data_IF_869417374349
#
_entry.id   IF_869417374349
#
_cell.length_a   1.000
_cell.length_b   1.000
_cell.length_c   1.000
_cell.angle_alpha   90.00
_cell.angle_beta   90.00
_cell.angle_gamma   90.00
#
_symmetry.space_group_name_H-M   'P 1'
#
loop_
_entity.id
_entity.type
_entity.pdbx_description
1 polymer ?
#
# COMPACT_ATOMS: atom_id res chain seq x y z
N UNK A 1 0.52 12.85 17.57
CA UNK A 1 -0.35 12.07 17.01
C UNK A 1 -0.21 11.65 15.81
N UNK A 2 0.29 9.72 15.80
CA UNK A 2 0.61 8.89 14.77
C UNK A 2 -1.16 8.75 14.56
N UNK A 3 -1.69 8.86 13.22
CA UNK A 3 -2.17 9.02 12.39
C UNK A 3 -2.08 6.82 11.70
N UNK A 4 -2.63 5.93 11.86
CA UNK A 4 -2.77 5.01 11.43
C UNK A 4 -3.31 5.09 9.86
N UNK A 5 -2.54 4.93 8.52
CA UNK A 5 -3.43 4.95 7.46
C UNK A 5 -4.61 3.85 7.46
N UNK A 6 -4.04 2.93 7.94
CA UNK A 6 -4.88 1.54 7.62
C UNK A 6 -5.77 1.85 8.45
N UNK A 7 -6.10 2.48 9.02
CA UNK A 7 -7.51 2.66 10.22
C UNK A 7 -7.94 3.91 9.82
N UNK A 8 -7.33 4.84 8.94
CA UNK A 8 -8.88 5.52 8.54
C UNK A 8 -9.22 4.76 6.89
N UNK A 9 -8.69 4.50 6.31
CA UNK A 9 -9.37 3.79 4.95
C UNK A 9 -10.12 2.53 5.53
N UNK A 10 -10.08 2.16 6.77
CA UNK A 10 -10.96 0.87 7.18
C UNK A 10 -12.65 1.67 7.63
N UNK A 11 -11.96 2.89 8.15
CA UNK A 11 -13.22 3.42 8.79
C UNK A 11 -14.67 4.19 7.58
N UNK A 12 -13.67 4.79 6.60
CA UNK A 12 -14.22 5.79 5.48
C UNK A 12 -14.49 4.99 4.28
N UNK A 13 -14.30 4.03 3.66
CA UNK A 13 -14.83 3.04 3.09
C UNK A 13 -16.26 2.50 3.18
N UNK A 14 -17.16 3.62 3.02
CA UNK A 14 -18.86 3.30 3.49
C UNK A 14 -19.31 2.87 2.30
N UNK A 15 -19.94 1.21 3.08
CA UNK A 15 -20.72 0.35 2.07
C UNK A 15 -21.25 0.54 0.75
N UNK A 16 -21.31 2.09 0.68
CA UNK A 16 -22.02 2.29 -0.56
C UNK A 16 -21.19 3.48 -1.59
N UNK A 17 -19.27 3.59 -1.47
CA UNK A 17 -18.88 3.92 -2.59
C UNK A 17 -18.68 2.09 -3.46
N UNK A 18 -18.76 2.58 -4.51
CA UNK A 18 -19.32 1.74 -5.54
C UNK A 18 -17.91 1.28 -6.13
N UNK A 19 -16.73 2.28 -5.81
CA UNK A 19 -15.44 2.25 -6.88
C UNK A 19 -14.61 2.96 -5.96
N UNK A 20 -13.59 2.40 -6.00
CA UNK A 20 -12.26 3.11 -4.98
C UNK A 20 -10.93 3.06 -6.10
N UNK A 21 -10.45 4.24 -6.26
CA UNK A 21 -9.17 4.02 -7.32
C UNK A 21 -7.86 5.02 -6.95
N UNK A 22 -6.78 4.43 -7.26
CA UNK A 22 -5.89 4.99 -7.07
C UNK A 22 -5.59 6.48 -7.15
N UNK A 23 -6.25 7.28 -7.73
CA UNK A 23 -6.65 8.80 -7.90
C UNK A 23 -7.24 9.68 -6.22
N UNK A 24 -8.12 8.13 -5.99
CA UNK A 24 -9.04 8.24 -4.89
C UNK A 24 -7.87 8.43 -3.37
N UNK A 25 -6.88 7.37 -3.51
CA UNK A 25 -5.94 6.99 -2.27
C UNK A 25 -4.99 8.24 -2.28
N UNK A 26 -4.78 9.49 -3.22
CA UNK A 26 -3.64 10.46 -3.49
C UNK A 26 -4.69 11.67 -2.61
N UNK A 27 -6.16 11.59 -3.33
CA UNK A 27 -6.85 12.59 -2.41
C UNK A 27 -7.02 12.79 -1.27
N UNK A 28 -7.17 10.71 -0.67
CA UNK A 28 -7.20 11.22 0.85
C UNK A 28 -5.96 11.08 2.05
N UNK A 29 -4.48 11.26 0.88
CA UNK A 29 -3.51 11.98 1.72
C UNK A 29 -3.56 13.09 1.67
N UNK A 30 -3.77 14.28 0.30
CA UNK A 30 -3.96 15.39 0.44
C UNK A 30 -4.76 15.75 1.30
N UNK A 31 -6.10 15.60 1.73
CA UNK A 31 -7.05 15.26 2.65
C UNK A 31 -6.57 15.33 4.46
N UNK A 32 -5.78 14.19 4.60
CA UNK A 32 -5.18 14.09 5.52
C UNK A 32 -4.01 15.54 5.98
N UNK A 33 -3.42 15.48 4.88
CA UNK A 33 -2.70 16.70 5.23
C UNK A 33 -2.98 17.64 5.39
N UNK A 34 -3.98 18.34 4.60
CA UNK A 34 -4.87 19.20 5.09
C UNK A 34 -5.50 19.43 6.70
N UNK A 35 -6.03 18.06 6.91
CA UNK A 35 -6.41 17.86 7.84
C UNK A 35 -5.51 18.19 9.39
N UNK A 36 -4.15 17.60 8.87
CA UNK A 36 -3.27 17.66 10.42
C UNK A 36 -2.77 18.72 10.29
N UNK A 37 -2.91 19.30 9.45
CA UNK A 37 -2.08 20.94 9.19
C UNK A 37 -0.97 20.96 9.13
N UNK A 38 0.12 22.25 9.63
CA UNK A 38 1.48 22.36 9.20
C UNK A 38 2.42 21.86 10.08
N UNK A 39 3.87 21.69 9.52
CA UNK A 39 4.73 21.24 10.15
C UNK A 39 4.63 19.74 10.03
N UNK A 40 4.28 18.90 9.26
CA UNK A 40 3.90 17.29 9.43
C UNK A 40 5.26 17.10 9.13
N UNK A 41 5.67 15.82 9.26
CA UNK A 41 6.71 14.16 8.48
C UNK A 41 5.83 13.52 7.99
N UNK A 42 6.06 13.36 6.91
CA UNK A 42 5.07 11.57 6.79
C UNK A 42 6.00 10.54 6.45
N UNK A 43 5.73 9.55 6.82
CA UNK A 43 6.78 7.96 6.45
C UNK A 43 5.33 7.11 5.69
N UNK A 44 6.07 6.73 4.82
CA UNK A 44 5.22 5.75 3.73
C UNK A 44 6.38 4.71 3.66
N UNK A 45 5.67 3.59 3.84
CA UNK A 45 6.28 2.13 4.08
C UNK A 45 5.80 1.64 2.98
N UNK A 46 6.43 0.72 1.83
CA UNK A 46 6.46 -0.13 0.75
C UNK A 46 5.43 0.87 -0.43
N UNK A 47 4.23 0.23 -0.64
CA UNK A 47 3.56 0.79 -1.70
C UNK A 47 2.95 2.24 -1.71
N UNK A 48 2.60 2.46 -0.03
CA UNK A 48 2.18 4.25 0.53
C UNK A 48 3.20 4.77 -0.60
N UNK A 49 4.34 4.39 -0.56
CA UNK A 49 5.37 5.94 -1.00
C UNK A 49 5.24 6.56 -2.27
N UNK A 50 4.39 5.49 -3.67
CA UNK A 50 3.85 5.96 -5.02
C UNK A 50 2.70 6.86 -4.50
N UNK A 51 1.86 7.17 -4.12
CA UNK A 51 0.37 7.75 -3.62
C UNK A 51 0.85 9.12 -2.95
N UNK A 52 1.97 9.09 -1.98
CA UNK A 52 2.21 10.27 -1.27
C UNK A 52 3.08 10.89 -1.89
N UNK A 53 4.67 10.30 -2.64
CA UNK A 53 5.02 11.46 -3.02
C UNK A 53 4.46 12.03 -4.71
N UNK A 54 3.31 11.16 -5.04
CA UNK A 54 2.48 11.67 -5.86
C UNK A 54 1.60 13.02 -5.48
N UNK A 55 0.88 13.35 -3.95
CA UNK A 55 0.26 13.95 -3.05
C UNK A 55 0.98 15.04 -3.21
N UNK A 56 1.98 14.86 -2.72
CA UNK A 56 3.31 16.17 -1.68
C UNK A 56 3.74 16.82 -3.77
N UNK A 57 3.64 15.91 -4.74
CA UNK A 57 4.27 16.65 -6.22
C UNK A 57 2.73 17.73 -6.56
N UNK A 58 1.35 17.25 -6.23
CA UNK A 58 0.12 17.66 -6.73
C UNK A 58 0.44 18.96 -5.55
N UNK A 59 0.35 18.67 -4.28
CA UNK A 59 0.46 20.16 -3.34
C UNK A 59 1.34 21.44 -3.79
N UNK A 60 2.79 20.68 -4.08
CA UNK A 60 3.76 21.41 -4.44
C UNK A 60 3.01 22.47 -5.62
N UNK A 61 3.05 21.65 -7.15
CA UNK A 61 2.58 21.85 -7.87
C UNK A 61 1.58 23.20 -7.62
N UNK A 62 0.44 23.02 -7.08
CA UNK A 62 -0.94 23.74 -6.87
C UNK A 62 -0.40 25.28 -5.79
N UNK A 63 0.71 25.21 -5.22
CA UNK A 63 1.69 26.22 -4.41
C UNK A 63 0.82 26.07 -3.33
N UNK A 64 0.31 24.67 -2.43
CA UNK A 64 -0.43 24.53 -1.53
C UNK A 64 0.24 24.90 0.17
N UNK A 65 -0.11 25.53 1.00
CA UNK A 65 0.76 26.19 2.13
C UNK A 65 0.62 25.26 3.25
N UNK A 66 0.28 24.10 3.12
CA UNK A 66 0.53 22.56 3.52
C UNK A 66 1.38 21.97 3.25
N UNK A 67 2.11 22.20 2.65
CA UNK A 67 3.06 21.07 2.09
C UNK A 67 3.77 20.58 2.94
N UNK A 68 3.83 19.26 3.33
CA UNK A 68 4.85 18.55 4.58
C UNK A 68 6.18 18.88 4.91
N UNK A 69 6.76 19.21 5.73
CA UNK A 69 8.48 19.36 5.84
C UNK A 69 9.37 18.66 5.49
N UNK A 70 8.37 17.57 5.73
CA UNK A 70 9.39 16.18 4.89
C UNK A 70 8.59 14.64 4.78
N UNK A 71 9.41 14.35 4.26
CA UNK A 71 8.82 12.87 3.83
C UNK A 71 9.73 11.67 3.54
N UNK A 72 9.17 10.56 4.14
CA UNK A 72 10.28 9.46 4.39
C UNK A 72 9.87 8.26 3.49
N UNK A 73 9.89 7.63 2.55
CA UNK A 73 9.63 6.55 1.93
C UNK A 73 11.05 5.17 1.81
N UNK A 74 10.12 4.23 2.58
CA UNK A 74 10.98 2.86 2.82
C UNK A 74 10.28 1.78 1.99
N UNK A 75 11.51 1.47 1.32
CA UNK A 75 11.53 0.12 0.39
C UNK A 75 10.17 0.64 -0.84
N UNK A 76 9.39 1.78 -1.43
CA UNK A 76 8.55 1.93 -2.19
C UNK A 76 8.91 1.77 -3.46
N UNK A 77 7.63 0.86 -4.09
CA UNK A 77 8.20 0.81 -5.58
C UNK A 77 7.93 1.68 -6.38
N UNK A 78 9.00 3.12 -5.97
CA UNK A 78 9.08 4.09 -7.01
C UNK A 78 9.83 3.68 -8.91
N UNK A 79 10.25 3.27 -8.74
CA UNK A 79 10.87 2.63 -10.48
C UNK A 79 11.29 0.98 -10.04
N UNK A 80 10.15 0.16 -10.24
CA UNK A 80 10.55 -0.97 -10.19
C UNK A 80 11.02 -1.97 -11.45
N UNK A 81 11.48 -1.06 -12.41
CA UNK A 81 12.79 -1.45 -13.20
C UNK A 81 14.38 -1.67 -12.76
N UNK A 82 14.35 -0.77 -11.60
CA UNK A 82 15.96 -0.19 -10.58
C UNK A 82 16.43 -2.00 -9.87
N UNK A 83 15.65 -2.53 -9.32
CA UNK A 83 15.71 -3.81 -8.37
C UNK A 83 14.93 -5.25 -8.62
N UNK A 84 14.12 -5.60 -9.66
CA UNK A 84 13.03 -5.75 -10.06
C UNK A 84 13.14 -7.22 -9.26
N UNK A 85 11.67 -7.40 -8.17
CA UNK A 85 11.34 -8.22 -7.46
C UNK A 85 10.86 -9.68 -8.25
N UNK A 86 10.42 -10.20 -7.65
CA UNK A 86 9.75 -11.70 -8.25
C UNK A 86 8.20 -11.13 -8.57
N UNK A 87 7.76 -10.20 -8.06
CA UNK A 87 6.30 -9.82 -8.00
C UNK A 87 6.45 -9.21 -9.15
N UNK A 88 7.51 -7.91 -9.46
CA UNK A 88 7.78 -7.12 -10.37
C UNK A 88 8.11 -8.13 -11.91
N UNK A 89 8.58 -8.83 -12.11
CA UNK A 89 9.08 -9.78 -12.75
C UNK A 89 7.50 -10.28 -13.27
N UNK A 90 6.39 -10.85 -12.39
CA UNK A 90 5.60 -11.32 -12.94
C UNK A 90 4.59 -10.45 -13.50
N UNK A 91 4.36 -9.38 -12.76
CA UNK A 91 3.34 -8.32 -13.04
C UNK A 91 3.82 -7.62 -14.74
N UNK A 92 5.45 -7.84 -14.97
CA UNK A 92 5.49 -7.45 -16.50
C UNK A 92 5.09 -8.36 -17.45
N UNK A 93 5.54 -9.88 -16.88
CA UNK A 93 5.55 -11.21 -17.95
C UNK A 93 3.68 -11.33 -18.04
N UNK A 94 2.99 -11.28 -17.38
CA UNK A 94 1.49 -11.86 -17.02
C UNK A 94 0.98 -10.49 -17.45
N UNK A 95 0.87 -8.92 -16.80
CA UNK A 95 0.37 -8.31 -17.63
C UNK A 95 -0.89 -7.66 -16.91
N UNK A 96 -1.59 -6.70 -16.45
CA UNK A 96 -2.96 -6.56 -15.90
C UNK A 96 -4.23 -7.10 -16.04
N UNK A 97 -4.30 -7.81 -17.39
CA UNK A 97 -5.48 -8.44 -17.62
C UNK A 97 -5.70 -10.33 -17.12
N UNK A 98 -3.85 -10.62 -16.61
CA UNK A 98 -3.52 -12.29 -15.81
C UNK A 98 -4.21 -11.74 -14.74
N UNK A 99 -3.89 -10.75 -13.97
CA UNK A 99 -4.28 -10.36 -12.97
C UNK A 99 -5.64 -10.17 -12.48
N UNK A 100 -6.30 -9.32 -13.22
CA UNK A 100 -7.96 -9.30 -13.46
C UNK A 100 -8.48 -10.71 -13.22
N UNK A 101 -8.02 -11.67 -14.22
CA UNK A 101 -8.63 -13.45 -14.43
C UNK A 101 -8.38 -14.01 -13.11
N UNK A 102 -7.18 -14.28 -12.57
CA UNK A 102 -6.81 -14.81 -11.46
C UNK A 102 -6.68 -14.17 -9.96
N UNK A 103 -7.18 -13.06 -9.96
CA UNK A 103 -6.69 -12.36 -8.30
C UNK A 103 -7.78 -11.72 -8.09
N UNK A 104 -8.89 -11.04 -9.07
CA UNK A 104 -10.03 -10.59 -8.34
C UNK A 104 -11.40 -11.40 -8.64
N UNK A 105 -11.99 -11.53 -7.52
CA UNK A 105 -13.43 -12.31 -6.84
C UNK A 105 -14.43 -11.27 -6.78
N UNK A 106 -15.64 -11.83 -7.05
CA UNK A 106 -16.74 -11.24 -5.90
C UNK A 106 -16.80 -11.48 -4.67
N UNK A 107 -17.57 -10.81 -3.84
CA UNK A 107 -17.75 -10.96 -2.19
C UNK A 107 -19.02 -11.69 -2.20
N UNK A 108 -18.86 -12.71 -2.05
CA UNK A 108 -20.31 -13.65 -1.48
C UNK A 108 -21.14 -12.97 -0.73
N UNK A 109 -22.14 -13.82 -1.08
CA UNK A 109 -23.28 -13.67 0.04
C UNK A 109 -22.66 -15.03 1.60
N UNK A 110 -22.70 -14.38 2.54
CA UNK A 110 -23.90 -13.09 3.36
C UNK A 110 -22.60 -12.19 3.73
N UNK A 111 -21.73 -12.20 3.12
CA UNK A 111 -20.49 -11.04 3.73
C UNK A 111 -20.80 -9.44 3.30
N UNK A 112 -20.33 -8.31 4.15
CA UNK A 112 -20.26 -6.98 3.87
C UNK A 112 -19.54 -6.79 2.78
N UNK A 113 -20.59 -5.78 2.09
CA UNK A 113 -20.14 -5.72 0.40
C UNK A 113 -20.43 -6.80 -0.82
N UNK A 114 -21.55 -7.89 -0.38
CA UNK A 114 -21.71 -8.71 -1.30
C UNK A 114 -22.19 -7.82 -2.97
N UNK A 115 -21.25 -8.52 -3.83
CA UNK A 115 -21.68 -8.47 -4.88
C UNK A 115 -20.40 -7.70 -6.00
N UNK A 116 -19.76 -6.75 -4.99
CA UNK A 116 -18.16 -6.11 -5.25
C UNK A 116 -16.89 -6.84 -5.71
N UNK A 117 -16.72 -6.72 -6.72
CA UNK A 117 -15.17 -7.26 -7.33
C UNK A 117 -14.18 -6.69 -6.01
N UNK A 118 -13.40 -7.61 -5.81
CA UNK A 118 -12.26 -7.62 -4.80
C UNK A 118 -10.91 -7.93 -5.33
N UNK A 119 -9.93 -7.49 -4.75
CA UNK A 119 -8.46 -8.48 -4.41
C UNK A 119 -8.96 -8.90 -2.95
N UNK A 120 -9.26 -10.40 -2.92
CA UNK A 120 -9.31 -10.42 -1.65
C UNK A 120 -8.15 -10.55 -0.61
N UNK A 121 -8.15 -10.29 0.62
CA UNK A 121 -7.19 -9.99 2.01
C UNK A 121 -6.43 -11.69 1.90
N UNK A 122 -7.09 -12.78 1.94
CA UNK A 122 -6.57 -14.28 2.11
C UNK A 122 -5.79 -14.51 0.96
N UNK A 123 -6.08 -13.99 -0.39
CA UNK A 123 -4.89 -14.12 -1.49
C UNK A 123 -4.02 -13.44 -1.30
N UNK A 124 -3.76 -12.26 -0.85
CA UNK A 124 -2.82 -10.79 -0.43
C UNK A 124 -1.90 -12.04 0.30
N UNK A 125 -2.67 -12.24 1.79
CA UNK A 125 -2.06 -13.19 3.09
C UNK A 125 -1.20 -14.22 1.78
N UNK A 126 -1.45 -15.16 1.23
CA UNK A 126 -0.72 -16.45 0.80
C UNK A 126 -0.10 -15.67 -0.18
N UNK A 127 0.12 -14.88 -0.90
CA UNK A 127 1.10 -14.39 -1.54
C UNK A 127 2.29 -14.09 -0.86
N UNK A 128 2.01 -13.07 0.25
CA UNK A 128 3.18 -12.81 1.36
C UNK A 128 3.72 -13.83 2.03
N UNK A 129 3.09 -15.06 2.45
CA UNK A 129 3.63 -16.09 3.19
C UNK A 129 4.59 -17.10 1.87
N UNK A 130 4.11 -16.98 0.97
CA UNK A 130 4.94 -18.09 -0.26
C UNK A 130 6.10 -17.00 -0.25
N UNK A 131 6.22 -15.79 -0.37
CA UNK A 131 7.54 -15.15 -0.52
C UNK A 131 8.23 -15.83 0.19
N UNK A 132 8.56 -16.34 1.71
CA UNK A 132 9.38 -16.71 2.57
C UNK A 132 8.66 -17.64 3.67
N UNK A 133 8.39 -18.53 3.30
CA UNK A 133 7.21 -19.44 3.56
C UNK A 133 8.49 -20.09 5.09
N UNK A 134 9.70 -20.68 4.61
CA UNK A 134 10.44 -21.34 5.70
C UNK A 134 10.53 -20.53 7.07
N UNK A 135 10.18 -19.14 6.68
CA UNK A 135 10.74 -18.16 7.94
C UNK A 135 9.16 -18.12 8.96
N UNK A 136 8.20 -18.18 8.02
CA UNK A 136 7.00 -18.09 8.82
C UNK A 136 6.64 -19.57 9.44
N UNK A 137 6.76 -20.83 8.53
CA UNK A 137 7.16 -21.82 9.28
C UNK A 137 8.02 -22.17 10.59
N UNK A 138 9.29 -21.69 10.36
CA UNK A 138 9.91 -21.45 11.85
C UNK A 138 9.46 -20.70 12.47
N UNK A 139 8.87 -19.58 12.57
CA UNK A 139 8.69 -19.02 13.53
C UNK A 139 7.46 -19.12 14.59
N UNK A 140 6.66 -20.40 13.84
CA UNK A 140 5.32 -20.98 14.45
C UNK A 140 5.78 -22.04 15.42
N UNK A 141 7.28 -22.80 14.95
CA UNK A 141 7.96 -23.56 15.42
C UNK A 141 8.55 -23.07 16.73
N UNK A 142 8.83 -22.03 16.59
CA UNK A 142 9.79 -21.17 17.77
C UNK A 142 8.67 -20.64 18.90
N UNK A 143 7.16 -20.43 18.21
CA UNK A 143 6.10 -20.28 19.19
C UNK A 143 5.57 -21.33 20.06
N UNK A 144 5.42 -22.46 19.54
CA UNK A 144 5.47 -23.77 19.91
C UNK A 144 6.47 -23.82 20.92
N UNK A 145 7.76 -23.95 20.84
CA UNK A 145 8.85 -24.32 21.86
C UNK A 145 8.90 -23.27 22.98
N UNK A 146 8.63 -21.88 22.87
CA UNK A 146 8.01 -20.98 23.98
C UNK A 146 7.43 -21.87 24.96
N UNK A 147 6.15 -22.05 24.29
CA UNK A 147 4.80 -22.29 24.90
C UNK A 147 5.60 -23.93 26.00
N UNK A 148 6.21 -24.61 25.15
CA UNK A 148 6.41 -25.76 25.91
C UNK A 148 7.61 -25.41 26.98
N UNK A 149 8.44 -24.62 26.98
CA UNK A 149 9.65 -24.01 27.82
C UNK A 149 8.53 -23.44 29.00
N UNK A 150 7.70 -23.03 29.02
CA UNK A 150 6.41 -21.96 29.61
C UNK A 150 6.83 -20.12 29.54
N UNK A 151 7.50 -20.06 28.49
CA UNK A 151 8.19 -19.19 27.83
C UNK A 151 6.74 -18.32 27.20
N UNK A 152 5.73 -17.70 28.39
CA UNK A 152 4.47 -17.24 27.56
C UNK A 152 4.35 -15.92 27.19
N UNK A 153 5.75 -15.30 27.72
CA UNK A 153 5.58 -13.74 26.83
C UNK A 153 6.22 -13.54 25.39
N UNK A 154 7.21 -14.68 25.17
CA UNK A 154 7.61 -14.70 24.16
C UNK A 154 6.32 -15.32 22.83
N UNK A 155 6.02 -16.20 23.38
CA UNK A 155 4.74 -16.83 22.34
C UNK A 155 3.51 -15.58 22.22
N UNK A 156 3.21 -14.67 23.26
CA UNK A 156 2.13 -13.57 23.19
C UNK A 156 2.84 -12.59 22.20
N UNK A 157 3.94 -12.44 22.40
CA UNK A 157 4.34 -11.43 20.86
C UNK A 157 3.87 -12.09 19.54
N UNK A 158 4.70 -13.36 19.62
CA UNK A 158 4.42 -13.98 18.75
C UNK A 158 2.76 -13.87 18.15
N UNK A 159 1.73 -13.97 18.69
CA UNK A 159 0.82 -14.22 18.81
C UNK A 159 -0.09 -12.38 17.99
N UNK A 160 0.27 -11.74 18.82
CA UNK A 160 0.06 -9.98 18.52
C UNK A 160 0.90 -10.00 17.33
N UNK A 161 2.60 -10.29 16.68
CA UNK A 161 2.26 -10.14 15.52
C UNK A 161 1.64 -10.62 14.47
N UNK A 162 1.35 -11.24 14.46
CA UNK A 162 0.86 -12.86 13.90
C UNK A 162 -0.72 -12.46 13.93
N UNK A 163 -1.46 -11.57 14.57
CA UNK A 163 -2.64 -10.97 14.76
C UNK A 163 -3.02 -10.06 13.61
N UNK A 164 -1.98 -8.60 14.05
CA UNK A 164 -1.80 -7.73 12.91
C UNK A 164 -1.64 -8.34 11.35
N UNK A 165 -0.16 -8.95 11.59
CA UNK A 165 -0.20 -9.50 10.32
C UNK A 165 -1.46 -10.26 9.53
N UNK A 166 -1.99 -11.10 9.96
CA UNK A 166 -2.98 -11.77 9.19
C UNK A 166 -4.25 -10.68 9.13
N UNK A 167 -4.43 -9.68 9.85
CA UNK A 167 -5.38 -8.33 9.91
C UNK A 167 -5.39 -8.14 8.20
N UNK A 168 -5.85 -8.38 7.05
CA UNK A 168 -5.55 -7.69 5.88
C UNK A 168 -6.74 -7.73 4.92
N UNK A 169 -7.01 -6.64 4.54
CA UNK A 169 -8.21 -5.82 4.21
C UNK A 169 -8.61 -6.74 2.52
N UNK A 170 -10.09 -6.69 2.10
CA UNK A 170 -9.84 -7.10 0.35
C UNK A 170 -9.61 -5.13 -0.09
N UNK A 171 -8.99 -5.35 -1.07
CA UNK A 171 -8.58 -4.29 -1.83
C UNK A 171 -9.75 -4.22 -2.67
N UNK A 172 -10.40 -2.78 -3.28
CA UNK A 172 -11.45 -2.41 -4.35
C UNK A 172 -10.49 -2.93 -5.72
N UNK A 173 -10.95 -3.82 -6.77
CA UNK A 173 -10.20 -4.37 -7.86
C UNK A 173 -10.09 -3.04 -8.83
N UNK A 174 -10.62 -2.18 -8.70
CA UNK A 174 -10.32 -1.25 -9.44
C UNK A 174 -8.61 -0.13 -9.14
N UNK A 175 -8.72 -0.07 -8.21
CA UNK A 175 -7.37 0.18 -7.09
C UNK A 175 -6.80 -0.76 -7.51
N UNK A 176 -6.92 -2.15 -7.02
CA UNK A 176 -5.65 -2.84 -7.19
C UNK A 176 -5.19 -2.70 -8.62
N UNK A 177 -5.66 -2.96 -9.64
CA UNK A 177 -5.58 -3.46 -11.12
C UNK A 177 -5.15 -1.89 -11.54
N UNK A 178 -5.44 -0.83 -11.42
CA UNK A 178 -4.82 0.42 -11.56
C UNK A 178 -3.17 0.43 -10.56
N UNK A 179 -2.90 0.15 -9.79
CA UNK A 179 -1.88 0.22 -9.29
C UNK A 179 -1.17 -0.50 -10.02
N UNK A 180 -1.68 -2.06 -10.11
CA UNK A 180 0.08 -3.19 -10.75
C UNK A 180 -0.38 -2.22 -12.19
N UNK A 181 -1.04 -1.57 -12.88
CA UNK A 181 -1.14 -1.01 -14.43
C UNK A 181 0.10 0.09 -14.79
N UNK A 182 -0.51 0.99 -13.22
CA UNK A 182 0.31 2.45 -12.86
C UNK A 182 1.67 2.25 -12.71
N UNK A 183 1.94 1.18 -11.90
CA UNK A 183 2.97 1.45 -10.89
C UNK A 183 4.12 -0.46 -11.37
N UNK A 184 3.44 -0.97 -11.67
CA UNK A 184 4.13 -2.23 -12.22
C UNK A 184 4.56 -2.75 -13.37
N UNK A 185 3.37 -2.14 -14.52
CA UNK A 185 3.45 -2.37 -15.83
C UNK A 185 4.18 -0.99 -16.82
N UNK A 186 3.65 -0.03 -16.15
CA UNK A 186 3.72 1.29 -16.84
C UNK A 186 5.02 1.75 -16.33
N UNK A 187 5.06 1.99 -15.36
CA UNK A 187 6.08 2.23 -14.34
C UNK A 187 6.22 4.44 -15.02
N UNK A 188 4.52 4.61 -14.32
CA UNK A 188 3.74 5.79 -14.76
C UNK A 188 4.87 6.84 -13.87
N UNK A 189 4.87 6.98 -12.96
CA UNK A 189 5.77 8.03 -11.81
C UNK A 189 7.00 8.29 -12.37
N UNK A 190 7.99 7.32 -12.50
CA UNK A 190 9.33 7.04 -13.16
C UNK A 190 9.33 8.14 -14.45
N UNK A 191 8.86 8.00 -15.19
CA UNK A 191 8.50 8.68 -16.38
C UNK A 191 7.85 9.37 -16.94
N UNK A 192 7.45 9.97 -15.72
CA UNK A 192 6.95 11.70 -15.55
C UNK A 192 5.59 11.41 -16.40
N UNK A 193 5.38 10.08 -16.56
CA UNK A 193 3.58 10.29 -17.51
C UNK A 193 2.55 9.63 -16.61
N UNK A 194 2.55 9.96 -14.98
CA UNK A 194 1.33 9.66 -13.86
C UNK A 194 0.38 10.82 -13.76
N UNK A 195 -0.92 10.61 -14.18
CA UNK A 195 -2.19 11.71 -14.01
C UNK A 195 -2.55 11.25 -12.49
N UNK A 196 -3.23 12.00 -12.02
CA UNK A 196 -3.73 12.52 -10.76
C UNK A 196 -4.97 13.21 -11.45
N UNK A 197 -6.32 12.71 -11.57
CA UNK A 197 -7.56 13.05 -11.64
C UNK A 197 -7.38 14.59 -12.67
N UNK A 198 -7.05 13.65 -14.10
CA UNK A 198 -6.39 13.91 -15.58
C UNK A 198 -5.43 15.36 -15.32
N UNK A 199 -4.61 15.81 -14.33
CA UNK A 199 -3.82 16.06 -14.45
C UNK A 199 -2.17 15.36 -14.15
N UNK A 200 -1.12 16.55 -14.38
CA UNK A 200 0.31 15.24 -14.52
C UNK A 200 0.88 15.42 -12.89
N UNK A 201 1.26 14.49 -12.79
CA UNK A 201 2.02 14.61 -11.47
C UNK A 201 3.48 14.69 -11.52
N UNK A 202 4.38 15.94 -11.47
CA UNK A 202 5.05 16.75 -12.07
C UNK A 202 6.24 16.52 -10.69
N UNK A 203 7.49 15.18 -10.43
CA UNK A 203 7.91 14.95 -8.98
C UNK A 203 9.02 16.21 -9.26
N UNK A 204 9.42 16.72 -10.31
CA UNK A 204 10.31 18.09 -10.23
C UNK A 204 9.74 19.51 -9.59
N UNK A 205 8.28 19.73 -9.40
CA UNK A 205 7.84 20.74 -8.62
C UNK A 205 7.62 20.34 -7.16
N UNK A 206 9.02 19.35 -6.68
CA UNK A 206 8.63 18.86 -5.33
C UNK A 206 10.08 19.95 -4.61
N UNK A 207 9.97 21.04 -4.27
CA UNK A 207 10.87 21.95 -3.67
C UNK A 207 11.18 22.27 -2.09
N UNK A 208 10.15 22.24 -1.49
CA UNK A 208 9.57 22.67 0.19
C UNK A 208 9.70 21.55 1.23
N UNK A 209 9.56 19.82 0.40
CA UNK A 209 9.62 18.51 1.22
C UNK A 209 10.68 18.16 1.16
N UNK A 210 11.35 18.24 2.29
CA UNK A 210 12.44 17.10 2.36
C UNK A 210 12.23 15.91 2.18
N UNK A 211 13.00 15.39 1.55
CA UNK A 211 12.81 13.85 1.29
C UNK A 211 14.13 12.90 1.99
N UNK A 212 13.82 12.01 1.86
CA UNK A 212 14.93 10.82 3.07
C UNK A 212 13.86 9.20 2.23
N UNK A 213 15.00 8.85 1.67
CA UNK A 213 15.05 7.39 0.77
C UNK A 213 15.63 6.10 1.85
N UNK A 214 14.70 5.05 2.30
CA UNK A 214 15.54 3.76 3.07
C UNK A 214 15.31 2.79 2.22
N UNK A 215 16.01 2.28 1.87
CA UNK A 215 16.11 1.02 0.94
C UNK A 215 16.58 -0.15 1.76
N UNK A 216 16.19 -1.34 1.31
CA UNK A 216 16.96 -2.70 1.61
C UNK A 216 17.77 -3.37 1.06
N UNK A 217 18.90 -4.17 1.22
CA UNK A 217 19.90 -4.30 0.23
C UNK A 217 19.65 -5.81 -0.36
#
# INVERSE_FOLDING_TARGET
>A
MSVDLKLAIRSEIEVFETRYLFDDYIDYVIDMIRLLGPDLHLMAVCQPSVPVIAAIARMEAEGHPLVPASMTLMGGPIDTRRSPTAVNALAQERGTEWFRRNCIHVVPFPYPGVGREVYPGFLQLSGFMAMNLDRHVNAHLDMFNHLVQGDGDSAEKHRDFYDEYMAVMDLDAAYYLQTIETVFVRHLLPKGEMMHRNEAVDLTAIHNCGLMTVEGE
#
